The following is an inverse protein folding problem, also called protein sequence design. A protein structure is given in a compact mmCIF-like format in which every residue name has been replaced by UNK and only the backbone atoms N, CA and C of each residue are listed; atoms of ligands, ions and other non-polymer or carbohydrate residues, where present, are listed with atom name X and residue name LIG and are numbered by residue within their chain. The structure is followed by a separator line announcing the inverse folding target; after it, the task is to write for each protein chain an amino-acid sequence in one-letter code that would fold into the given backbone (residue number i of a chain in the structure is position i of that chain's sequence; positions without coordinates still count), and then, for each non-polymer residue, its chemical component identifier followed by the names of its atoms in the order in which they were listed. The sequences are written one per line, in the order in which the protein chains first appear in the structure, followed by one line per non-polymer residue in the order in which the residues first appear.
data_IF_372659592367
#
_entry.id   IF_372659592367
#
_cell.length_a   1.000
_cell.length_b   1.000
_cell.length_c   1.000
_cell.angle_alpha   90.00
_cell.angle_beta   90.00
_cell.angle_gamma   90.00
#
_symmetry.space_group_name_H-M   'P 1'
#
loop_
_entity.id
_entity.type
_entity.pdbx_description
1 polymer ?
#
# COMPACT_ATOMS: atom_id res chain seq x y z
N UNK A 1 11.63 10.38 -19.59
CA UNK A 1 11.16 10.02 -18.38
C UNK A 1 10.47 10.02 -18.42
N UNK A 2 9.96 8.50 -18.46
CA UNK A 2 8.46 7.85 -17.90
C UNK A 2 7.51 8.81 -17.30
N UNK A 3 6.56 9.57 -18.30
CA UNK A 3 5.38 10.26 -17.05
C UNK A 3 4.44 9.31 -15.96
N UNK A 4 4.68 9.72 -14.86
CA UNK A 4 4.22 8.99 -13.82
C UNK A 4 2.86 9.52 -13.74
N UNK A 5 1.94 8.89 -14.04
CA UNK A 5 0.61 9.31 -14.24
C UNK A 5 -0.50 8.67 -14.34
N UNK A 6 -2.15 9.17 -14.01
CA UNK A 6 -2.80 8.44 -14.01
C UNK A 6 -3.15 7.63 -15.51
N UNK A 7 -3.75 6.29 -15.07
CA UNK A 7 -4.32 5.77 -16.49
C UNK A 7 -5.38 4.78 -16.12
N UNK A 8 -6.64 5.20 -17.15
CA UNK A 8 -7.57 4.16 -16.96
C UNK A 8 -6.97 2.77 -16.98
N UNK A 9 -7.51 2.25 -16.10
CA UNK A 9 -7.57 0.48 -16.46
C UNK A 9 -8.92 -0.78 -15.60
N UNK A 10 -8.72 -1.10 -15.95
CA UNK A 10 -10.09 -2.34 -15.56
C UNK A 10 -9.61 -3.55 -14.80
N UNK A 11 -9.60 -3.23 -13.08
CA UNK A 11 -9.05 -4.30 -12.05
C UNK A 11 -9.67 -5.11 -11.81
N UNK A 12 -9.46 -6.16 -11.65
CA UNK A 12 -10.03 -7.56 -11.13
C UNK A 12 -9.07 -8.42 -10.10
N UNK A 13 -10.33 -8.46 -9.12
CA UNK A 13 -9.78 -9.10 -7.66
C UNK A 13 -10.14 -10.68 -8.05
N UNK A 14 -9.33 -11.46 -8.33
CA UNK A 14 -9.75 -13.05 -8.70
C UNK A 14 -10.33 -13.60 -7.42
N UNK A 15 -11.24 -14.89 -7.42
CA UNK A 15 -11.55 -15.66 -6.60
C UNK A 15 -10.35 -15.73 -5.15
N UNK A 16 -9.39 -15.71 -5.65
CA UNK A 16 -8.02 -16.81 -5.31
C UNK A 16 -7.63 -15.69 -4.30
N UNK A 17 -7.67 -14.65 -4.41
CA UNK A 17 -7.59 -13.31 -3.80
C UNK A 17 -5.67 -13.72 -3.68
N UNK A 18 -5.20 -13.99 -5.00
CA UNK A 18 -3.36 -13.89 -4.66
C UNK A 18 -2.85 -12.47 -5.36
N UNK A 19 -3.66 -11.83 -6.20
CA UNK A 19 -3.18 -11.00 -7.04
C UNK A 19 -4.12 -10.16 -7.60
N UNK A 20 -4.02 -8.62 -7.72
CA UNK A 20 -5.30 -8.08 -8.80
C UNK A 20 -4.72 -7.73 -9.81
N UNK A 21 -4.90 -8.50 -10.97
CA UNK A 21 -5.10 -7.89 -12.24
C UNK A 21 -5.15 -7.02 -13.48
N UNK A 22 -5.06 -6.55 -13.87
CA UNK A 22 -5.14 -5.29 -14.46
C UNK A 22 -5.36 -5.11 -16.23
N UNK A 23 -6.48 -4.52 -17.00
CA UNK A 23 -6.32 -4.85 -18.55
C UNK A 23 -6.59 -3.27 -19.02
N UNK A 24 -6.43 -3.27 -19.65
CA UNK A 24 -7.35 -1.63 -20.99
C UNK A 24 -8.76 -1.29 -21.29
N UNK A 25 -9.61 -2.65 -21.20
CA UNK A 25 -10.67 -2.51 -20.87
C UNK A 25 -11.66 -3.79 -20.57
N UNK A 26 -12.68 -3.74 -20.04
CA UNK A 26 -13.36 -5.27 -19.82
C UNK A 26 -13.05 -5.83 -20.85
N UNK A 27 -13.26 -5.85 -21.90
CA UNK A 27 -13.61 -6.67 -22.78
C UNK A 27 -12.17 -6.81 -23.59
N UNK A 28 -10.53 -6.68 -22.85
CA UNK A 28 -9.92 -7.00 -23.44
C UNK A 28 -9.47 -8.50 -23.29
N UNK A 29 -9.32 -8.92 -23.90
CA UNK A 29 -8.41 -10.61 -23.94
C UNK A 29 -7.73 -11.14 -23.69
N UNK A 30 -6.48 -9.76 -23.22
CA UNK A 30 -4.97 -10.17 -22.40
C UNK A 30 -4.83 -8.86 -21.06
N UNK A 31 -4.74 -9.55 -20.09
CA UNK A 31 -3.93 -9.13 -19.30
C UNK A 31 -2.57 -7.95 -19.49
N UNK A 32 -2.98 -6.83 -18.92
CA UNK A 32 -1.65 -5.94 -19.02
C UNK A 32 -0.80 -6.08 -18.13
N UNK A 33 -0.86 -6.59 -16.62
CA UNK A 33 -0.49 -7.12 -15.52
C UNK A 33 -1.36 -6.84 -14.49
N UNK A 34 -0.15 -7.91 -13.41
CA UNK A 34 -0.79 -7.49 -12.00
C UNK A 34 -0.18 -6.78 -10.85
N UNK A 35 -0.85 -6.94 -10.03
CA UNK A 35 -0.52 -6.26 -8.75
C UNK A 35 -0.21 -7.82 -7.36
N UNK A 36 0.56 -8.33 -7.41
CA UNK A 36 1.15 -9.52 -5.87
C UNK A 36 0.32 -9.15 -5.11
N UNK A 37 -0.71 -9.99 -4.65
CA UNK A 37 -1.18 -9.59 -2.68
C UNK A 37 -0.05 -10.48 -1.87
N UNK A 38 1.33 -10.72 -2.60
CA UNK A 38 1.75 -11.66 -1.14
C UNK A 38 2.12 -10.52 -0.09
N UNK A 39 2.61 -11.35 0.67
CA UNK A 39 3.14 -10.82 2.18
C UNK A 39 4.52 -10.52 2.34
N UNK A 40 5.30 -9.60 2.91
CA UNK A 40 3.93 -8.62 3.33
C UNK A 40 3.30 -7.61 2.65
N UNK A 41 2.05 -7.23 2.62
CA UNK A 41 1.15 -6.00 1.80
C UNK A 41 0.10 -5.48 2.59
N UNK A 42 -0.38 -4.42 2.42
CA UNK A 42 -0.92 -3.50 3.14
C UNK A 42 -1.78 -2.77 2.18
N UNK A 43 -2.69 -1.85 2.71
CA UNK A 43 -4.16 -1.05 1.77
C UNK A 43 -4.70 -0.53 2.93
N UNK A 44 -5.10 1.07 2.34
CA UNK A 44 -5.31 2.03 3.01
C UNK A 44 -5.78 2.77 2.63
N UNK A 45 -7.09 3.97 2.77
CA UNK A 45 -7.05 4.78 1.99
C UNK A 45 -6.25 5.93 1.86
N UNK A 46 -6.21 6.61 0.65
CA UNK A 46 -5.31 7.48 0.33
C UNK A 46 -5.53 9.21 0.93
N UNK A 47 -4.87 9.67 1.62
CA UNK A 47 -4.46 11.05 2.09
C UNK A 47 -3.26 11.75 1.12
N UNK A 48 -3.65 12.89 1.89
CA UNK A 48 -2.75 14.39 1.56
C UNK A 48 -2.03 13.85 0.02
N UNK A 49 -0.83 13.89 0.13
CA UNK A 49 -0.14 13.38 -1.26
C UNK A 49 -0.18 12.22 -1.98
N UNK A 50 -1.02 11.31 -1.42
CA UNK A 50 -1.42 10.41 -2.50
C UNK A 50 -2.96 10.46 -3.03
N UNK A 51 -3.48 11.56 -2.71
CA UNK A 51 -4.53 11.95 -3.80
C UNK A 51 -4.77 11.48 -5.13
N UNK A 52 -6.10 10.90 -4.98
CA UNK A 52 -6.59 10.69 -6.26
C UNK A 52 -6.81 12.24 -7.46
N UNK A 53 -6.77 11.36 -8.92
CA UNK A 53 -6.86 12.72 -9.98
C UNK A 53 -7.68 13.79 -9.15
N UNK A 54 -7.95 14.59 -10.33
CA UNK A 54 -8.89 15.27 -10.26
C UNK A 54 -10.44 15.44 -10.32
N UNK A 55 -11.38 14.77 -9.55
CA UNK A 55 -12.53 14.45 -10.03
C UNK A 55 -12.61 13.03 -9.37
N UNK A 56 -11.30 12.19 -9.11
CA UNK A 56 -11.81 11.19 -8.70
C UNK A 56 -11.19 10.82 -6.93
N UNK A 57 -12.20 11.63 -5.94
CA UNK A 57 -11.66 11.85 -5.12
C UNK A 57 -11.74 10.31 -3.77
N UNK A 58 -12.05 9.56 -4.42
CA UNK A 58 -12.28 7.88 -3.50
C UNK A 58 -11.01 7.42 -3.83
N UNK A 59 -10.05 7.73 -3.50
CA UNK A 59 -8.26 7.24 -3.41
C UNK A 59 -8.03 6.22 -2.56
N UNK A 60 -7.61 5.23 -2.88
CA UNK A 60 -6.69 3.96 -2.01
C UNK A 60 -5.25 3.59 -2.44
N UNK A 61 -4.61 3.16 -1.40
CA UNK A 61 -3.43 2.91 -1.79
C UNK A 61 -3.18 1.29 -1.30
N UNK A 62 -2.14 0.46 -2.43
CA UNK A 62 -1.86 -0.91 -2.22
C UNK A 62 -0.11 -0.89 -1.79
N UNK A 63 0.38 -1.21 -1.38
CA UNK A 63 1.87 -1.75 -1.06
C UNK A 63 1.97 -3.08 -0.41
N UNK A 64 3.15 -3.70 -1.82
CA UNK A 64 3.42 -4.86 -1.50
C UNK A 64 5.32 -4.77 -1.28
N UNK A 65 5.70 -5.70 -0.52
CA UNK A 65 6.50 -5.81 -0.29
C UNK A 65 7.62 -7.06 -1.16
N UNK A 66 8.32 -6.69 -2.11
CA UNK A 66 9.25 -8.15 -2.76
C UNK A 66 10.22 -7.62 -2.49
N UNK A 67 11.02 -9.00 -2.63
CA UNK A 67 12.31 -8.57 -2.60
C UNK A 67 12.90 -7.39 -1.98
N UNK A 68 12.62 -7.14 -0.69
CA UNK A 68 13.29 -6.07 -0.12
C UNK A 68 12.99 -4.73 -0.71
N UNK A 69 12.22 -4.48 -1.70
CA UNK A 69 11.41 -3.40 -2.51
C UNK A 69 9.78 -3.38 -2.09
N UNK A 70 10.01 -2.11 -1.56
CA UNK A 70 8.45 -2.22 -1.30
C UNK A 70 7.85 -1.17 -2.51
N UNK A 71 6.69 -1.39 -3.28
CA UNK A 71 6.02 -1.39 -4.48
C UNK A 71 4.65 -0.46 -4.24
N UNK A 72 4.36 0.91 -4.30
CA UNK A 72 3.21 1.40 -4.11
C UNK A 72 2.65 1.95 -5.31
N UNK A 73 1.15 1.23 -5.23
CA UNK A 73 0.26 1.39 -6.61
C UNK A 73 -1.24 2.63 -5.88
N UNK A 74 -1.23 4.01 -6.35
CA UNK A 74 -2.26 4.26 -6.01
C UNK A 74 -3.55 3.77 -7.02
N UNK A 75 -4.72 3.82 -6.50
CA UNK A 75 -5.68 3.31 -7.28
C UNK A 75 -6.97 4.85 -6.81
N UNK A 76 -7.77 5.12 -7.92
CA UNK A 76 -9.27 5.46 -7.29
C UNK A 76 -10.32 4.88 -8.17
N UNK A 77 -11.14 5.19 -6.90
CA UNK A 77 -12.40 4.18 -7.66
C UNK A 77 -13.06 5.51 -8.27
N UNK A 78 -14.47 4.97 -8.79
CA UNK A 78 -15.64 5.88 -9.46
C UNK A 78 -16.15 5.98 -8.32
N UNK A 79 -16.12 5.88 -7.34
CA UNK A 79 -17.69 6.09 -5.78
C UNK A 79 -17.01 5.70 -4.87
N UNK A 80 -17.27 6.00 -3.45
CA UNK A 80 -17.29 5.75 -1.83
C UNK A 80 -17.40 4.22 -1.90
N UNK A 81 -18.62 3.62 -2.46
CA UNK A 81 -19.47 2.54 -2.30
C UNK A 81 -18.29 1.55 -2.90
N UNK A 82 -17.54 2.11 -4.28
CA UNK A 82 -16.26 0.90 -4.77
C UNK A 82 -15.15 0.96 -4.35
N UNK A 83 -14.76 2.24 -3.55
CA UNK A 83 -13.76 2.73 -3.31
C UNK A 83 -13.80 1.46 -1.44
N UNK A 84 -14.95 1.76 -0.33
CA UNK A 84 -14.85 0.72 0.54
C UNK A 84 -15.14 -1.08 -0.05
N UNK A 85 -15.63 -0.97 -0.85
CA UNK A 85 -16.09 -2.49 -1.61
C UNK A 85 -14.63 -3.33 -1.96
N UNK A 86 -13.55 -2.49 -2.88
CA UNK A 86 -11.93 -2.86 -2.89
C UNK A 86 -11.50 -2.58 -1.57
N UNK A 87 -11.69 -1.97 -0.47
CA UNK A 87 -10.69 -2.17 0.74
C UNK A 87 -10.90 -2.95 1.59
N UNK A 88 -12.36 -3.31 1.47
CA UNK A 88 -12.81 -4.97 2.37
C UNK A 88 -12.39 -5.92 1.93
N UNK A 89 -12.42 -6.10 0.20
CA UNK A 89 -12.43 -7.27 -0.04
C UNK A 89 -10.77 -7.37 -0.60
N UNK A 90 -9.79 -6.52 -0.60
CA UNK A 90 -8.32 -6.21 -0.40
C UNK A 90 -7.81 -6.84 0.94
N UNK A 91 -8.31 -6.19 2.28
CA UNK A 91 -7.78 -6.81 3.49
C UNK A 91 -8.33 -8.37 3.96
N UNK A 92 -9.21 -8.57 3.03
CA UNK A 92 -9.37 -10.61 3.50
C UNK A 92 -8.57 -11.32 2.95
N UNK A 93 -8.10 -11.07 1.82
CA UNK A 93 -6.83 -11.46 1.07
C UNK A 93 -5.25 -11.26 1.26
N UNK A 94 -5.33 -10.34 2.09
CA UNK A 94 -3.89 -10.28 3.04
C UNK A 94 -3.93 -10.77 3.89
N UNK A 95 -3.13 -11.60 4.16
CA UNK A 95 -2.40 -12.32 5.51
C UNK A 95 -3.13 -10.57 6.43
N UNK A 96 -3.62 -11.16 7.84
CA UNK A 96 -3.27 -10.29 9.42
C UNK A 96 -2.04 -10.34 9.17
N UNK A 97 -1.37 -9.15 9.33
CA UNK A 97 0.56 -8.91 9.81
C UNK A 97 0.30 -9.68 11.35
N UNK A 98 0.85 -10.95 11.29
CA UNK A 98 1.60 -12.29 12.76
C UNK A 98 2.17 -10.57 13.12
N UNK A 99 1.29 -10.62 13.95
CA UNK A 99 2.10 -9.58 15.31
C UNK A 99 3.21 -10.64 16.13
N UNK A 100 4.87 -10.42 15.91
CA UNK A 100 5.10 -11.46 16.59
C UNK A 100 4.42 -11.79 17.74
N UNK A 101 4.29 -12.73 18.25
CA UNK A 101 4.35 -12.81 19.83
C UNK A 101 4.88 -13.13 20.50
N UNK A 102 6.05 -12.36 20.54
CA UNK A 102 7.00 -12.04 21.38
C UNK A 102 7.09 -11.17 21.27
N UNK A 103 6.42 -10.12 22.24
CA UNK A 103 6.88 -9.24 23.54
C UNK A 103 7.92 -9.20 23.91
N UNK A 104 8.60 -8.38 24.07
CA UNK A 104 10.21 -9.08 24.84
C UNK A 104 9.58 -9.42 26.30
N UNK A 105 10.12 -10.51 26.68
CA UNK A 105 9.77 -11.06 28.49
C UNK A 105 10.50 -9.58 29.35
N UNK A 106 9.70 -8.96 29.53
CA UNK A 106 9.91 -8.05 30.35
C UNK A 106 11.45 -8.26 30.82
N UNK A 107 12.52 -7.65 30.66
CA UNK A 107 13.62 -7.95 31.28
C UNK A 107 13.72 -6.91 32.55
N UNK A 108 13.59 -7.61 33.57
CA UNK A 108 13.65 -6.66 34.92
C UNK A 108 14.38 -5.84 34.79
N UNK A 109 14.30 -4.51 34.83
CA UNK A 109 15.54 -3.60 34.82
C UNK A 109 16.64 -3.37 33.60
N UNK A 110 15.89 -2.93 32.55
CA UNK A 110 17.04 -1.67 32.09
C UNK A 110 16.45 -0.89 31.27
N UNK A 111 16.75 0.56 31.89
CA UNK A 111 16.28 1.59 31.26
C UNK A 111 16.40 1.68 30.11
N UNK A 112 15.47 2.19 28.69
CA UNK A 112 15.07 2.35 27.55
C UNK A 112 15.53 3.92 27.47
N UNK A 113 16.73 5.12 28.01
CA UNK A 113 16.38 6.44 27.56
C UNK A 113 16.52 6.99 26.35
N UNK A 114 15.36 7.11 25.66
CA UNK A 114 15.15 7.36 24.10
C UNK A 114 15.83 9.06 24.68
N UNK A 115 17.35 9.32 24.10
CA UNK A 115 17.12 10.98 24.16
C UNK A 115 17.71 10.66 22.03
N UNK A 116 16.37 11.21 21.39
CA UNK A 116 16.65 11.57 20.31
C UNK A 116 17.42 13.28 20.37
N UNK A 117 18.51 13.39 19.41
CA UNK A 117 19.63 14.26 19.54
C UNK A 117 19.35 15.62 19.04
N UNK A 118 20.26 16.61 19.79
CA UNK A 118 20.11 17.91 19.01
C UNK A 118 21.50 17.74 18.33
N UNK A 119 21.11 17.81 16.42
CA UNK A 119 22.39 18.08 15.80
C UNK A 119 22.24 19.41 15.52
N UNK A 120 22.96 20.52 15.72
CA UNK A 120 23.33 22.22 15.61
C UNK A 120 24.76 21.70 15.36
N UNK A 121 25.83 22.12 14.38
CA UNK A 121 26.08 22.79 13.64
C UNK A 121 26.98 23.83 14.01
N UNK A 122 28.81 22.80 13.44
CA UNK A 122 29.39 24.24 13.22
C UNK A 122 30.01 24.82 14.42
N UNK A 123 31.06 25.05 14.58
CA UNK A 123 32.40 26.23 13.84
C UNK A 123 33.90 25.68 14.56
N UNK A 124 35.04 26.06 13.41
CA UNK A 124 36.09 26.14 13.15
C UNK A 124 36.74 26.73 13.98
N UNK A 125 38.01 26.85 14.31
CA UNK A 125 39.25 27.09 14.64
C UNK A 125 40.43 26.70 15.18
#
# INVERSE_FOLDING_TARGET
GRKRGWKKRWFVLPPDGTRVSYYTSASAGRERGAIPLAAPADVFQAGGAMRGPAGYPYAFCLSTTENRATQSVVLAASSQDDLEAWLTALRRCLPAEEVPEQLPKILHGKQLAIELGDVASVSSS
#
